data_IF_575476949034
#
_entry.id   IF_575476949034
#
_cell.length_a   1.000
_cell.length_b   1.000
_cell.length_c   1.000
_cell.angle_alpha   90.00
_cell.angle_beta   90.00
_cell.angle_gamma   90.00
#
_symmetry.space_group_name_H-M   'P 1'
#
loop_
_entity.id
_entity.type
_entity.pdbx_description
1 polymer ?
#
# COMPACT_ATOMS: atom_id res chain seq x y z
N UNK A 1 40.14 -1.75 32.66
CA UNK A 1 38.51 -1.81 32.40
C UNK A 1 37.99 -1.96 31.16
N UNK A 2 36.88 -3.24 30.97
CA UNK A 2 36.85 -4.07 29.68
C UNK A 2 35.54 -3.03 29.28
N UNK A 3 35.31 -1.75 28.54
CA UNK A 3 33.99 -1.63 28.33
C UNK A 3 33.45 -2.92 27.08
N UNK A 4 32.64 -3.89 27.82
CA UNK A 4 31.64 -4.75 26.96
C UNK A 4 30.56 -3.82 25.95
N UNK A 5 31.02 -3.25 25.21
CA UNK A 5 29.69 -2.89 24.26
C UNK A 5 29.25 -3.56 23.73
N UNK A 6 28.04 -4.00 24.30
CA UNK A 6 27.24 -4.81 24.24
C UNK A 6 26.13 -4.30 23.08
N UNK A 7 26.47 -4.89 21.51
CA UNK A 7 25.71 -4.57 20.80
C UNK A 7 24.60 -5.16 20.40
N UNK A 8 23.52 -4.58 21.41
CA UNK A 8 21.93 -5.11 21.07
C UNK A 8 21.70 -4.97 19.63
N UNK A 9 21.99 -6.27 18.66
CA UNK A 9 21.66 -6.46 17.66
C UNK A 9 20.20 -6.62 17.49
N UNK A 10 19.32 -5.31 17.46
CA UNK A 10 18.02 -5.44 16.92
C UNK A 10 17.90 -6.20 16.43
N UNK A 11 17.35 -7.36 16.05
CA UNK A 11 17.14 -7.53 15.16
C UNK A 11 15.90 -7.17 14.15
N UNK A 12 16.29 -6.53 13.33
CA UNK A 12 15.27 -5.78 12.41
C UNK A 12 13.86 -6.59 11.96
N UNK A 13 13.28 -6.90 12.13
CA UNK A 13 11.98 -8.12 11.19
C UNK A 13 12.14 -7.37 10.08
N UNK A 14 12.45 -7.91 9.18
CA UNK A 14 12.06 -7.43 7.55
C UNK A 14 10.56 -7.24 7.15
N UNK A 15 10.71 -6.46 5.94
CA UNK A 15 9.22 -6.05 5.33
C UNK A 15 8.40 -7.32 5.42
N UNK A 16 8.56 -8.44 5.25
CA UNK A 16 7.76 -9.55 4.89
C UNK A 16 7.68 -9.85 5.81
N UNK A 17 8.00 -9.88 6.88
CA UNK A 17 7.57 -10.18 8.46
C UNK A 17 6.69 -9.68 8.87
N UNK A 18 6.78 -8.37 8.56
CA UNK A 18 5.94 -6.94 9.27
C UNK A 18 4.58 -7.43 7.89
N UNK A 19 4.56 -7.94 7.07
CA UNK A 19 3.53 -8.03 6.32
C UNK A 19 2.33 -9.32 6.66
N UNK A 20 3.49 -10.09 7.02
CA UNK A 20 3.12 -11.42 7.41
C UNK A 20 2.19 -11.50 8.64
N UNK A 21 2.51 -10.60 10.05
CA UNK A 21 1.82 -10.24 10.94
C UNK A 21 0.86 -9.40 10.62
N UNK A 22 1.11 -7.87 9.57
CA UNK A 22 -0.15 -6.76 9.43
C UNK A 22 -1.64 -8.29 8.89
N UNK A 23 -1.38 -9.47 8.07
CA UNK A 23 -2.29 -10.22 7.29
C UNK A 23 -3.02 -11.08 8.19
N UNK A 24 -1.89 -11.32 9.60
CA UNK A 24 -3.08 -12.03 10.31
C UNK A 24 -3.64 -11.43 11.26
N UNK A 25 -3.11 -10.12 11.23
CA UNK A 25 -4.21 -9.52 12.62
C UNK A 25 -5.63 -8.67 11.36
N UNK A 26 -5.28 -8.42 10.40
CA UNK A 26 -6.47 -7.74 9.12
C UNK A 26 -7.55 -9.27 9.23
N UNK A 27 -6.94 -11.03 8.91
CA UNK A 27 -7.79 -11.72 9.07
C UNK A 27 -8.64 -11.61 10.30
N UNK A 28 -8.15 -11.32 11.69
CA UNK A 28 -9.06 -11.42 12.82
C UNK A 28 -9.37 -10.06 13.63
N UNK A 29 -9.50 -9.24 12.10
CA UNK A 29 -10.15 -7.87 12.51
C UNK A 29 -9.49 -7.59 13.54
N UNK A 30 -8.12 -7.37 13.69
CA UNK A 30 -7.38 -6.55 14.54
C UNK A 30 -6.87 -5.32 13.89
N UNK A 31 -7.53 -4.38 13.87
CA UNK A 31 -7.19 -3.16 12.42
C UNK A 31 -6.04 -2.19 12.98
N UNK A 32 -5.98 -1.92 14.25
CA UNK A 32 -4.98 -1.32 14.62
C UNK A 32 -3.96 -2.10 14.77
N UNK A 33 -3.66 -3.40 15.00
CA UNK A 33 -2.53 -3.75 15.06
C UNK A 33 -2.02 -3.90 13.72
N UNK A 34 -2.84 -4.17 12.31
CA UNK A 34 -2.81 -4.26 11.54
C UNK A 34 -2.11 -3.26 10.68
N UNK A 35 -2.64 -2.08 10.72
CA UNK A 35 -2.16 -0.51 10.36
C UNK A 35 -0.80 -0.57 11.23
N UNK A 36 -0.45 -1.03 11.99
CA UNK A 36 0.78 -1.32 12.64
C UNK A 36 2.15 -1.54 11.93
N UNK A 37 1.47 -3.04 11.55
CA UNK A 37 2.32 -4.24 11.06
C UNK A 37 2.93 -3.79 9.69
N UNK A 38 1.56 -3.24 8.88
CA UNK A 38 1.67 -2.80 7.50
C UNK A 38 2.45 -1.56 7.27
N UNK A 39 2.19 -0.47 8.27
CA UNK A 39 3.51 0.54 8.51
C UNK A 39 4.51 0.81 8.66
N UNK A 40 5.14 -0.57 9.55
CA UNK A 40 6.51 -1.28 9.89
C UNK A 40 7.01 -1.65 8.30
N UNK A 41 6.00 -2.44 7.86
CA UNK A 41 6.62 -2.70 6.34
C UNK A 41 6.90 -1.72 5.38
N UNK A 42 5.99 -1.08 5.19
CA UNK A 42 6.31 -0.16 4.48
C UNK A 42 7.63 0.69 4.83
N UNK A 43 7.68 0.93 5.94
CA UNK A 43 8.61 1.93 6.63
C UNK A 43 10.44 1.23 6.08
N UNK A 44 10.20 -0.12 6.47
CA UNK A 44 11.50 -1.11 6.63
C UNK A 44 11.71 -0.98 4.72
N UNK A 45 10.54 -1.43 4.04
CA UNK A 45 10.96 -1.26 2.61
C UNK A 45 11.78 0.06 1.96
N UNK A 46 10.99 1.33 2.31
CA UNK A 46 11.54 2.70 2.39
C UNK A 46 12.61 2.65 2.81
N UNK A 47 13.53 1.99 3.43
CA UNK A 47 14.64 2.28 3.82
C UNK A 47 15.92 1.69 2.89
N UNK A 48 15.34 0.66 2.07
CA UNK A 48 16.32 0.26 1.12
C UNK A 48 16.14 1.44 0.15
N UNK A 49 17.03 2.02 0.27
CA UNK A 49 16.94 3.12 -0.83
C UNK A 49 17.73 2.98 -1.84
N UNK A 50 17.98 3.33 -3.39
CA UNK A 50 16.47 3.75 -3.45
C UNK A 50 15.75 2.81 -4.03
N UNK A 51 14.86 3.02 -3.18
CA UNK A 51 13.71 1.91 -4.01
C UNK A 51 13.24 2.29 -4.97
N UNK A 52 12.86 3.22 -5.77
CA UNK A 52 12.58 3.00 -6.83
C UNK A 52 13.23 3.25 -8.26
N UNK A 53 14.44 2.72 -7.95
CA UNK A 53 15.79 3.19 -9.01
C UNK A 53 16.68 2.00 -9.16
N UNK A 54 16.57 0.85 -8.64
CA UNK A 54 17.59 -0.05 -8.48
C UNK A 54 17.23 -2.21 -8.71
N UNK A 55 15.65 -1.73 -8.29
CA UNK A 55 15.80 -3.71 -7.88
C UNK A 55 13.56 -3.55 -7.96
N UNK A 56 13.11 -4.05 -9.07
CA UNK A 56 11.84 -4.45 -9.47
C UNK A 56 11.22 -4.98 -7.94
N UNK A 57 11.92 -6.16 -7.38
CA UNK A 57 11.25 -6.72 -6.06
C UNK A 57 10.77 -5.64 -5.22
N UNK A 58 11.88 -4.77 -4.78
CA UNK A 58 11.61 -3.74 -3.62
C UNK A 58 10.49 -2.71 -4.46
N UNK A 59 10.75 -2.91 -5.60
CA UNK A 59 9.71 -1.55 -5.83
C UNK A 59 7.55 -1.94 -5.77
N UNK A 60 7.85 -3.69 -6.29
CA UNK A 60 6.65 -4.19 -5.90
C UNK A 60 6.23 -4.45 -4.66
N UNK A 61 7.29 -4.48 -3.62
CA UNK A 61 7.25 -4.39 -2.12
C UNK A 61 6.33 -3.43 -1.75
N UNK A 62 7.15 -2.33 -2.31
CA UNK A 62 6.71 -0.82 -1.79
C UNK A 62 5.21 -0.47 -2.05
N UNK A 63 4.85 -0.83 -3.54
CA UNK A 63 3.48 -1.08 -4.31
C UNK A 63 2.46 -1.62 -2.98
N UNK A 64 2.88 -3.04 -2.83
CA UNK A 64 2.02 -3.87 -2.02
C UNK A 64 2.10 -3.65 -0.83
N UNK A 65 2.75 -2.63 -0.64
CA UNK A 65 2.43 -2.21 1.29
C UNK A 65 1.71 -1.21 1.31
N UNK A 66 1.69 -0.16 0.10
CA UNK A 66 0.63 0.92 0.07
C UNK A 66 -0.79 0.29 -0.21
N UNK A 67 -0.67 -1.05 -0.77
CA UNK A 67 -1.95 -1.41 -1.29
C UNK A 67 -2.87 -2.08 -0.27
N UNK A 68 -1.67 -3.10 0.47
CA UNK A 68 -2.51 -3.27 1.84
C UNK A 68 -2.97 -2.57 2.92
N UNK A 69 -2.41 -0.84 3.05
CA UNK A 69 -2.99 -0.08 3.82
C UNK A 69 -4.40 0.27 3.48
N UNK A 70 -4.37 0.69 1.80
CA UNK A 70 -5.33 1.14 1.02
C UNK A 70 -6.47 -0.37 1.49
N UNK A 71 -6.20 -1.39 1.30
CA UNK A 71 -7.66 -2.51 1.48
C UNK A 71 -8.17 -2.81 3.51
N UNK A 72 -7.28 -1.93 4.16
CA UNK A 72 -6.75 -2.42 5.33
C UNK A 72 -8.36 -0.93 5.66
N UNK A 73 -7.70 0.65 5.27
CA UNK A 73 -8.85 1.37 5.69
C UNK A 73 -10.35 1.14 4.91
N UNK A 74 -10.02 0.64 3.26
CA UNK A 74 -11.32 0.20 2.76
C UNK A 74 -12.13 -0.71 3.68
N UNK A 75 -11.35 -1.75 4.06
CA UNK A 75 -12.69 -2.75 4.84
C UNK A 75 -12.66 -2.09 6.43
N UNK A 76 -12.13 -0.75 6.88
CA UNK A 76 -12.92 0.04 8.07
C UNK A 76 -13.50 1.19 7.24
N UNK A 77 -14.59 1.20 5.84
CA UNK A 77 -15.10 2.03 5.01
C UNK A 77 -14.60 3.52 5.24
N UNK A 78 -13.22 3.50 5.93
CA UNK A 78 -12.37 4.70 6.14
C UNK A 78 -11.83 5.19 4.23
N UNK A 79 -12.48 5.81 3.49
CA UNK A 79 -12.33 6.07 2.15
C UNK A 79 -11.60 6.66 1.79
N UNK A 80 -11.16 8.03 2.18
CA UNK A 80 -10.46 9.02 2.55
C UNK A 80 -8.80 8.23 2.43
N UNK A 81 -8.47 7.79 3.35
CA UNK A 81 -7.35 7.34 3.92
C UNK A 81 -6.74 6.17 2.67
N UNK A 82 -8.16 5.02 2.60
CA UNK A 82 -7.77 4.14 1.62
C UNK A 82 -7.37 4.36 0.50
N UNK A 83 -7.86 5.83 -0.48
CA UNK A 83 -7.50 6.70 -1.46
C UNK A 83 -6.67 7.00 -1.25
N UNK A 84 -5.76 7.90 -0.35
CA UNK A 84 -4.82 8.34 0.00
C UNK A 84 -3.28 7.40 -0.47
N UNK A 85 -3.87 5.95 0.19
CA UNK A 85 -2.47 4.95 -0.26
C UNK A 85 -2.93 4.58 -1.64
N UNK A 86 -3.64 5.04 -2.26
CA UNK A 86 -3.79 4.52 -3.88
C UNK A 86 -2.91 4.97 -4.78
N UNK A 87 -3.26 6.21 -4.50
CA UNK A 87 -3.27 7.77 -4.84
C UNK A 87 -1.66 8.43 -4.80
N UNK A 88 -0.89 8.12 -3.57
CA UNK A 88 0.53 8.40 -3.11
C UNK A 88 1.40 7.81 -4.41
N UNK A 89 1.17 6.21 -3.93
CA UNK A 89 2.53 5.52 -5.07
C UNK A 89 2.32 5.80 -6.44
N UNK A 90 1.05 6.41 -7.13
CA UNK A 90 0.80 6.62 -8.61
C UNK A 90 1.57 7.85 -8.88
N UNK A 91 1.45 8.90 -7.84
CA UNK A 91 2.02 10.22 -8.00
C UNK A 91 3.22 10.13 -8.51
N UNK A 92 4.25 9.15 -7.43
CA UNK A 92 5.21 9.61 -7.10
C UNK A 92 5.62 8.14 -8.84
N UNK A 93 5.21 7.42 -8.91
CA UNK A 93 5.80 6.91 -10.64
C UNK A 93 5.78 7.49 -11.30
N UNK A 94 4.21 8.27 -11.43
CA UNK A 94 4.16 9.14 -12.73
C UNK A 94 5.40 9.89 -12.78
N UNK A 95 5.62 10.48 -11.83
CA UNK A 95 6.81 11.72 -11.68
C UNK A 95 8.10 10.87 -12.13
N UNK A 96 8.63 9.82 -11.38
CA UNK A 96 9.86 9.11 -11.94
C UNK A 96 9.84 8.79 -13.49
N UNK A 97 8.37 8.07 -13.35
CA UNK A 97 8.27 7.88 -15.75
C UNK A 97 8.95 8.50 -16.41
N UNK A 98 8.34 9.93 -15.92
CA UNK A 98 8.59 11.08 -16.48
C UNK A 98 10.14 11.65 -16.24
N UNK A 99 10.57 10.84 -15.59
CA UNK A 99 11.94 11.85 -15.73
C UNK A 99 13.12 10.26 -16.05
N UNK A 100 12.74 9.29 -16.20
CA UNK A 100 12.85 7.62 -16.45
C UNK A 100 13.54 8.05 -18.12
N UNK A 101 14.56 7.88 -18.86
CA UNK A 101 14.66 7.66 -19.81
C UNK A 101 14.06 5.96 -20.74
N UNK A 102 13.29 5.85 -21.93
CA UNK A 102 12.75 4.48 -22.26
C UNK A 102 13.80 3.63 -22.38
N UNK A 103 14.68 3.93 -22.57
CA UNK A 103 15.85 2.61 -22.85
C UNK A 103 16.56 2.24 -21.24
N UNK A 104 16.12 3.42 -20.28
CA UNK A 104 16.70 3.03 -18.81
C UNK A 104 16.53 1.03 -18.66
N UNK A 105 17.04 0.41 -18.45
CA UNK A 105 16.52 -0.87 -18.32
C UNK A 105 15.48 -1.36 -16.76
N UNK A 106 15.46 -0.33 -16.00
CA UNK A 106 14.25 -0.24 -14.98
C UNK A 106 12.89 0.25 -15.26
N UNK A 107 12.95 0.97 -16.44
CA UNK A 107 11.56 1.31 -17.29
C UNK A 107 10.68 0.95 -17.70
N UNK A 108 10.52 -0.66 -17.46
CA UNK A 108 9.60 -1.58 -17.46
C UNK A 108 9.14 -1.92 -16.25
N UNK A 109 9.86 -1.94 -15.38
CA UNK A 109 9.65 -1.93 -14.38
C UNK A 109 8.23 -1.43 -13.51
N UNK A 110 8.96 0.38 -13.74
CA UNK A 110 7.89 1.25 -13.00
C UNK A 110 7.01 1.09 -13.82
N UNK A 111 6.73 0.94 -15.12
CA UNK A 111 5.69 1.35 -15.95
C UNK A 111 4.54 -0.16 -15.58
N UNK A 112 4.79 -1.25 -15.52
CA UNK A 112 4.84 -2.14 -14.75
C UNK A 112 3.98 -2.07 -13.43
N UNK A 113 4.85 -1.80 -12.76
CA UNK A 113 3.94 -0.88 -11.27
C UNK A 113 2.84 0.01 -11.73
N UNK A 114 3.22 1.26 -12.44
CA UNK A 114 2.48 1.94 -12.43
C UNK A 114 0.33 1.51 -12.89
N UNK A 115 0.87 0.56 -13.86
CA UNK A 115 -0.09 -0.09 -14.33
C UNK A 115 -0.63 -1.11 -13.30
N UNK A 116 -0.32 -1.33 -12.17
CA UNK A 116 -0.75 -2.55 -11.23
C UNK A 116 -1.98 -1.49 -9.90
N UNK A 117 -1.17 -0.29 -9.49
CA UNK A 117 -1.57 0.78 -9.15
C UNK A 117 -2.86 1.70 -9.30
N UNK A 118 -3.11 1.79 -11.34
CA UNK A 118 -4.17 2.41 -11.84
C UNK A 118 -5.39 1.41 -11.76
N UNK A 119 -4.73 -0.11 -12.43
CA UNK A 119 -5.77 -1.61 -11.76
C UNK A 119 -6.37 -1.19 -10.01
N UNK A 120 -5.56 -1.07 -9.35
CA UNK A 120 -6.01 -1.17 -8.15
C UNK A 120 -7.15 0.34 -7.72
N UNK A 121 -6.37 1.27 -8.42
CA UNK A 121 -7.61 2.79 -8.24
C UNK A 121 -8.56 2.20 -8.70
N UNK A 122 -8.60 1.82 -10.17
CA UNK A 122 -9.62 1.31 -10.50
C UNK A 122 -10.91 0.33 -9.89
N UNK A 123 -10.34 -0.47 -9.43
CA UNK A 123 -11.00 -1.48 -8.58
C UNK A 123 -12.05 -0.49 -7.20
N UNK A 124 -11.22 -0.05 -7.05
CA UNK A 124 -11.31 0.90 -5.69
C UNK A 124 -12.73 1.99 -6.16
N UNK A 125 -12.88 2.59 -7.14
CA UNK A 125 -13.38 3.49 -7.41
C UNK A 125 -14.51 2.62 -7.79
N UNK A 126 -14.89 1.48 -8.87
CA UNK A 126 -15.61 0.61 -8.97
C UNK A 126 -16.61 0.15 -8.12
N UNK A 127 -15.82 -0.15 -6.90
CA UNK A 127 -16.70 -0.85 -5.24
C UNK A 127 -17.17 0.87 -4.63
N UNK A 128 -17.07 1.86 -4.80
CA UNK A 128 -17.31 3.47 -4.16
C UNK A 128 -18.58 3.53 -5.09
N UNK A 129 -18.75 3.11 -6.14
CA UNK A 129 -19.58 3.73 -7.47
C UNK A 129 -21.07 2.93 -6.96
N UNK A 130 -20.91 1.86 -6.67
CA UNK A 130 -21.45 0.18 -6.37
C UNK A 130 -22.57 0.70 -5.19
N UNK A 131 -21.43 1.08 -4.13
CA UNK A 131 -22.27 1.39 -2.75
C UNK A 131 -23.18 2.73 -3.21
N UNK A 132 -22.74 3.83 -4.09
CA UNK A 132 -23.29 4.68 -3.85
C UNK A 132 -24.99 4.74 -4.73
N UNK A 133 -24.58 3.59 -5.63
CA UNK A 133 -25.96 3.41 -6.46
C UNK A 133 -26.95 2.38 -5.43
N UNK A 134 -26.11 1.36 -4.67
CA UNK A 134 -27.12 0.71 -3.70
C UNK A 134 -27.81 1.46 -2.63
N UNK A 135 -26.86 2.86 -1.74
CA UNK A 135 -27.47 3.47 -1.30
C UNK A 135 -28.70 4.33 -1.79
N UNK A 136 -28.30 4.56 -2.90
CA UNK A 136 -29.73 5.45 -3.72
C UNK A 136 -30.80 4.95 -4.22
N UNK A 137 -30.64 3.56 -4.31
CA UNK A 137 -31.95 2.44 -4.78
C UNK A 137 -32.75 2.35 -3.64
N UNK A 138 -31.69 2.20 -2.26
CA UNK A 138 -32.87 2.08 -0.85
C UNK A 138 -33.89 3.06 -0.50
N UNK A 139 -33.13 4.65 -1.06
CA UNK A 139 -33.62 5.73 -0.48
C UNK A 139 -34.95 5.85 -1.50
N UNK A 140 -35.12 5.48 -2.73
CA UNK A 140 -36.07 5.70 -3.56
C UNK A 140 -37.37 4.47 -3.48
N UNK A 141 -36.95 3.52 -2.77
CA UNK A 141 -38.15 2.21 -2.24
C UNK A 141 -38.34 2.77 -1.09
N UNK A 142 -37.74 3.63 -0.32
CA UNK A 142 -38.58 4.21 1.35
C UNK A 142 -39.76 5.32 0.40
N UNK A 143 -39.25 6.50 -0.45
CA UNK A 143 -40.36 7.48 -0.64
C UNK A 143 -41.77 6.75 -1.60
N UNK A 144 -42.38 5.59 -1.90
CA UNK A 144 -43.02 5.23 -2.74
C UNK A 144 -43.97 4.60 -1.84
N UNK A 145 -43.54 5.21 -0.54
CA UNK A 145 -45.44 4.22 0.24
C UNK A 145 -46.19 5.15 0.45
#
# INVERSE_FOLDING_TARGET
MIIITIRITVMRMDWKTYVTHGNRCFHNKHWVDAERHYGLALHAVEKEEPVIHQNGDILFAWLACHHNLATLFQSQSKHSEARFYLDTPLEILEKTLGNTPPDDPFFISLLRAYQTGLNALCLFEKAMNSTVASTATSQTQENVK
#
